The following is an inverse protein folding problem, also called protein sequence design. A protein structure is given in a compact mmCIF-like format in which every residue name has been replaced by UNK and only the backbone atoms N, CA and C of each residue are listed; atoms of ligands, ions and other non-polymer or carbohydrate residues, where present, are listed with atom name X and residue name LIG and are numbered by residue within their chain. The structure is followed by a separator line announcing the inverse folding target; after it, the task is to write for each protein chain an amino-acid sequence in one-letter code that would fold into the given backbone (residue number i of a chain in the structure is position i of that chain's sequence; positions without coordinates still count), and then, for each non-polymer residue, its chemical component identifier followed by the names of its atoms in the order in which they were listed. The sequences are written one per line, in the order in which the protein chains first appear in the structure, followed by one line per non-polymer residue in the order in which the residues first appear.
data_IF_131712742788
#
_entry.id   IF_131712742788
#
_cell.length_a   1.000
_cell.length_b   1.000
_cell.length_c   1.000
_cell.angle_alpha   90.00
_cell.angle_beta   90.00
_cell.angle_gamma   90.00
#
_symmetry.space_group_name_H-M   'P 1'
#
loop_
_entity.id
_entity.type
_entity.pdbx_description
1 polymer ?
#
# COMPACT_ATOMS: atom_id res chain seq x y z
N UNK A 1 -3.52 17.29 6.85
CA UNK A 1 -4.72 16.65 7.94
C UNK A 1 -3.99 15.41 7.77
N UNK A 2 -4.75 14.64 8.53
CA UNK A 2 -4.04 13.02 9.23
C UNK A 2 -4.90 11.99 8.91
N UNK A 3 -4.20 11.15 7.89
CA UNK A 3 -5.28 10.09 7.33
C UNK A 3 -3.98 8.90 7.89
N UNK A 4 -4.26 7.56 7.77
CA UNK A 4 -4.18 6.37 8.33
C UNK A 4 -3.91 5.22 7.00
N UNK A 5 -2.66 4.81 7.11
CA UNK A 5 -2.37 3.61 5.41
C UNK A 5 -2.51 2.44 6.80
N UNK A 6 -3.22 1.63 6.08
CA UNK A 6 -2.86 0.70 6.70
C UNK A 6 -2.06 -0.49 5.78
N UNK A 7 -0.98 -1.26 6.34
CA UNK A 7 0.03 -2.40 5.63
C UNK A 7 -0.86 -3.43 5.83
N UNK A 8 -0.95 -4.20 4.23
CA UNK A 8 -1.89 -5.45 4.06
C UNK A 8 -0.77 -6.76 4.10
N UNK A 9 0.48 -6.12 4.03
CA UNK A 9 1.33 -7.53 4.18
C UNK A 9 2.01 -8.10 5.34
N UNK A 10 1.95 -7.59 5.55
CA UNK A 10 2.52 -7.86 7.67
C UNK A 10 1.57 -8.88 8.47
N UNK A 11 1.95 -9.99 8.39
CA UNK A 11 1.08 -10.72 9.47
C UNK A 11 0.50 -10.47 10.46
N UNK A 12 -0.81 -10.52 10.42
CA UNK A 12 -1.60 -10.45 11.21
C UNK A 12 -2.34 -9.23 12.40
N UNK A 13 -1.24 -8.29 11.97
CA UNK A 13 -1.21 -7.06 12.50
C UNK A 13 -0.92 -6.28 11.84
N UNK A 14 -1.56 -5.84 10.56
CA UNK A 14 -1.06 -4.55 9.68
C UNK A 14 -1.08 -3.82 10.62
N UNK A 15 0.44 -2.96 10.30
CA UNK A 15 1.01 -1.78 10.71
C UNK A 15 0.46 -0.55 10.30
N UNK A 16 -0.09 0.76 11.13
CA UNK A 16 -0.93 1.75 10.51
C UNK A 16 0.06 2.83 10.30
N UNK A 17 0.18 3.70 8.93
CA UNK A 17 1.32 4.97 9.09
C UNK A 17 0.14 5.94 9.08
N UNK A 18 0.42 6.86 10.03
CA UNK A 18 0.19 8.36 9.71
C UNK A 18 0.68 8.71 9.05
N UNK A 19 0.23 9.84 7.96
CA UNK A 19 0.60 10.84 7.06
C UNK A 19 0.01 12.23 6.92
N UNK A 20 0.49 13.11 6.99
CA UNK A 20 -0.15 14.09 6.82
C UNK A 20 -0.02 14.90 5.49
N UNK A 21 -1.60 14.99 4.94
CA UNK A 21 -1.79 15.07 3.58
C UNK A 21 -2.97 16.24 3.52
N UNK A 22 -2.78 17.11 2.56
CA UNK A 22 -3.75 18.25 1.69
C UNK A 22 -4.99 17.54 1.03
N UNK A 23 -6.13 18.00 1.61
CA UNK A 23 -7.17 17.81 0.39
C UNK A 23 -6.92 18.02 -0.81
N UNK A 24 -6.09 18.92 -0.93
CA UNK A 24 -5.34 19.20 -2.66
C UNK A 24 -4.61 18.23 -2.88
N UNK A 25 -3.88 17.65 -2.01
CA UNK A 25 -2.88 16.75 -2.79
C UNK A 25 -3.78 15.43 -3.27
N UNK A 26 -2.99 14.67 -4.49
CA UNK A 26 -3.75 13.71 -5.30
C UNK A 26 -2.89 12.75 -4.32
N UNK A 27 -3.36 11.70 -5.11
CA UNK A 27 -3.36 9.85 -4.87
C UNK A 27 -1.68 10.03 -5.38
N UNK A 28 -0.88 10.45 -5.99
CA UNK A 28 0.81 10.68 -6.80
C UNK A 28 1.68 11.07 -5.55
N UNK A 29 0.90 12.09 -5.28
CA UNK A 29 1.68 12.86 -3.44
C UNK A 29 1.43 11.75 -2.71
N UNK A 30 0.33 11.25 -2.25
CA UNK A 30 0.53 10.11 -1.19
C UNK A 30 1.18 8.71 -1.63
N UNK A 31 1.30 8.46 -2.86
CA UNK A 31 2.04 7.11 -2.79
C UNK A 31 3.19 7.40 -2.83
N UNK A 32 4.26 8.80 -3.01
CA UNK A 32 5.14 9.48 -3.45
C UNK A 32 5.62 9.36 -1.83
N UNK A 33 4.52 10.07 -0.49
CA UNK A 33 4.99 9.71 0.88
C UNK A 33 4.76 8.75 1.39
N UNK A 34 3.90 7.53 1.16
CA UNK A 34 4.04 6.26 1.24
C UNK A 34 5.44 6.04 0.79
N UNK A 35 5.90 6.36 -0.35
CA UNK A 35 7.31 5.27 -0.84
C UNK A 35 8.42 5.98 -0.18
N UNK A 36 8.49 7.06 0.51
CA UNK A 36 9.57 7.99 1.47
C UNK A 36 9.62 7.04 2.88
N UNK A 37 8.17 6.90 2.91
CA UNK A 37 8.50 6.44 4.85
C UNK A 37 8.01 5.40 4.91
N UNK A 38 7.63 3.98 3.45
CA UNK A 38 7.44 2.62 3.33
C UNK A 38 8.74 2.06 2.93
N UNK A 39 9.24 2.72 1.87
CA UNK A 39 10.53 1.92 1.05
C UNK A 39 9.30 1.61 0.05
N UNK A 40 8.53 1.67 -0.44
CA UNK A 40 7.73 0.98 -1.71
C UNK A 40 7.80 1.50 -2.89
N UNK A 41 8.10 1.37 -4.23
CA UNK A 41 7.92 2.32 -5.11
C UNK A 41 6.54 2.27 -5.65
N UNK A 42 5.78 3.64 -6.20
CA UNK A 42 4.71 4.18 -6.35
C UNK A 42 3.65 3.25 -7.44
N UNK A 43 4.59 2.42 -8.46
CA UNK A 43 4.40 1.87 -9.77
C UNK A 43 3.60 -0.10 -8.56
N UNK A 44 4.57 -0.37 -7.57
CA UNK A 44 4.01 -1.42 -6.97
C UNK A 44 2.99 -0.88 -5.99
N UNK A 45 2.55 0.20 -5.71
CA UNK A 45 1.58 0.25 -4.64
C UNK A 45 0.00 0.36 -5.08
N UNK A 46 -0.51 -0.25 -4.63
CA UNK A 46 -2.16 -0.21 -4.79
C UNK A 46 -3.32 0.73 -3.38
N UNK A 47 -3.57 1.59 -3.46
CA UNK A 47 -4.38 2.16 -2.70
C UNK A 47 -6.06 2.05 -2.56
N UNK A 48 -6.31 1.33 -1.54
CA UNK A 48 -8.12 1.03 -1.53
C UNK A 48 -8.35 1.74 -0.05
N UNK A 49 -10.04 2.34 -0.40
CA UNK A 49 -10.42 2.88 0.34
C UNK A 49 -12.15 2.47 0.25
N UNK A 50 -12.38 1.76 1.45
CA UNK A 50 -14.32 1.57 1.25
C UNK A 50 -14.03 0.43 0.20
N UNK A 51 -13.33 -0.64 0.33
CA UNK A 51 -13.13 -1.44 -1.37
C UNK A 51 -13.44 -1.05 -2.39
N UNK A 52 -12.79 0.23 -2.62
CA UNK A 52 -12.81 0.60 -3.65
C UNK A 52 -11.36 1.21 -4.08
N UNK A 53 -10.72 0.22 -5.08
CA UNK A 53 -9.29 0.92 -5.61
C UNK A 53 -9.45 2.74 -6.06
N UNK A 54 -8.69 3.72 -5.31
CA UNK A 54 -7.82 4.31 -5.63
C UNK A 54 -6.68 4.38 -7.01
N UNK A 55 -7.73 4.08 -8.28
CA UNK A 55 -6.78 3.99 -9.39
C UNK A 55 -6.43 5.48 -9.79
N UNK A 56 -5.31 5.74 -10.18
CA UNK A 56 -5.03 6.61 -11.19
C UNK A 56 -5.50 6.58 -12.58
N UNK A 57 -6.29 6.81 -12.90
CA UNK A 57 -6.67 6.46 -14.21
C UNK A 57 -6.24 7.60 -15.12
N UNK A 58 -5.24 7.47 -15.72
CA UNK A 58 -4.21 8.21 -16.58
C UNK A 58 -4.62 9.59 -17.28
N UNK A 59 -4.62 10.60 -16.86
CA UNK A 59 -4.68 11.95 -17.30
C UNK A 59 -6.13 12.55 -16.16
N UNK A 60 -6.28 11.95 -15.42
CA UNK A 60 -7.18 12.79 -14.00
C UNK A 60 -6.38 12.41 -13.03
N UNK A 61 -5.92 13.98 -12.47
CA UNK A 61 -6.07 14.02 -11.24
C UNK A 61 -6.78 14.18 -10.81
N UNK A 62 -6.96 13.23 -9.41
CA UNK A 62 -8.17 13.58 -8.61
C UNK A 62 -7.81 13.52 -7.34
N UNK A 63 -8.12 14.79 -6.38
CA UNK A 63 -7.75 14.85 -5.35
C UNK A 63 -8.23 13.93 -3.84
N UNK A 64 -7.82 14.44 -2.81
CA UNK A 64 -8.53 13.06 -2.10
C UNK A 64 -9.93 13.76 -1.56
N UNK A 65 -10.25 14.90 -1.70
CA UNK A 65 -11.72 15.79 -1.89
C UNK A 65 -12.23 14.99 -2.73
N UNK A 66 -11.97 14.46 -3.84
CA UNK A 66 -12.77 13.89 -4.63
C UNK A 66 -13.06 12.17 -4.46
N UNK A 67 -12.48 11.62 -3.68
CA UNK A 67 -12.60 10.75 -3.21
C UNK A 67 -13.70 10.18 -1.99
N UNK A 68 -13.88 11.69 -0.99
CA UNK A 68 -14.28 11.82 -0.26
C UNK A 68 -13.12 11.23 0.55
N UNK A 69 -11.82 11.29 1.12
CA UNK A 69 -11.23 10.93 1.92
C UNK A 69 -10.68 12.35 3.02
N UNK A 70 -11.74 12.44 3.74
CA UNK A 70 -11.95 13.20 5.13
C UNK A 70 -10.71 12.87 6.35
N UNK A 71 -10.46 14.12 7.04
CA UNK A 71 -9.34 13.38 8.34
C UNK A 71 -9.65 12.14 8.70
N UNK A 72 -8.81 12.05 9.48
CA UNK A 72 -9.21 10.57 10.37
C UNK A 72 -9.16 9.24 9.10
N UNK A 73 -9.25 9.04 7.69
CA UNK A 73 -9.60 7.63 7.16
C UNK A 73 -8.88 7.09 6.64
N UNK A 74 -9.37 5.93 6.51
CA UNK A 74 -8.61 4.63 6.81
C UNK A 74 -8.30 4.42 5.23
N UNK A 75 -7.08 3.85 4.68
CA UNK A 75 -6.56 3.71 3.26
C UNK A 75 -6.45 1.94 3.41
N UNK A 76 -5.77 1.50 2.77
CA UNK A 76 -5.32 0.29 2.60
C UNK A 76 -4.61 0.07 1.13
N UNK A 77 -3.41 -0.13 1.51
CA UNK A 77 -2.62 -0.57 1.22
C UNK A 77 -2.25 -1.77 0.08
N UNK A 78 -2.11 -1.97 -0.79
CA UNK A 78 -2.00 -3.47 -1.36
C UNK A 78 -0.82 -3.13 -2.46
N UNK A 79 0.50 -4.17 -2.14
CA UNK A 79 1.74 -4.04 -2.69
C UNK A 79 1.76 -5.25 -3.73
N UNK A 80 1.66 -5.06 -4.87
CA UNK A 80 2.48 -6.27 -6.46
C UNK A 80 4.09 -5.96 -6.24
N UNK A 81 3.50 -7.42 -5.79
CA UNK A 81 5.60 -7.86 -5.60
C UNK A 81 5.49 -8.84 -6.71
N UNK A 82 6.24 -8.09 -7.81
CA UNK A 82 6.69 -8.66 -9.27
C UNK A 82 7.18 -10.42 -9.36
N UNK A 83 6.56 -10.84 -10.31
CA UNK A 83 6.86 -11.94 -10.15
C UNK A 83 7.93 -12.72 -10.81
N UNK A 84 8.85 -12.79 -9.73
CA UNK A 84 10.48 -13.24 -9.58
C UNK A 84 10.82 -13.98 -8.77
N UNK A 85 11.64 -15.27 -8.88
CA UNK A 85 11.84 -16.51 -7.92
C UNK A 85 11.73 -16.39 -7.03
N UNK A 86 11.05 -17.37 -6.46
CA UNK A 86 11.08 -17.33 -4.90
C UNK A 86 12.26 -17.72 -4.56
N UNK A 87 13.02 -16.94 -3.66
CA UNK A 87 13.61 -17.74 -2.87
C UNK A 87 13.93 -17.82 -1.71
N UNK A 88 13.12 -18.54 -0.74
CA UNK A 88 13.09 -19.34 0.30
C UNK A 88 11.68 -20.29 0.11
N UNK A 89 12.18 -21.40 0.29
CA UNK A 89 11.61 -22.72 0.97
C UNK A 89 11.30 -22.98 2.25
N UNK A 90 11.10 -22.57 3.34
CA UNK A 90 10.78 -22.69 4.34
C UNK A 90 9.20 -23.14 4.76
N UNK A 91 9.02 -23.55 6.37
CA UNK A 91 7.92 -24.34 6.62
C UNK A 91 6.69 -22.90 6.96
N UNK A 92 7.14 -22.30 6.64
CA UNK A 92 5.88 -21.10 6.89
C UNK A 92 4.97 -20.29 6.34
N UNK A 93 5.20 -20.99 4.65
CA UNK A 93 4.83 -20.56 3.45
C UNK A 93 5.76 -19.54 2.05
N UNK A 94 5.46 -19.43 1.18
CA UNK A 94 6.38 -18.79 -0.11
C UNK A 94 6.70 -17.32 0.26
N UNK A 95 7.21 -17.16 1.27
CA UNK A 95 8.16 -15.52 1.18
C UNK A 95 9.08 -15.21 0.62
N UNK A 96 8.39 -13.95 -0.41
CA UNK A 96 9.43 -13.00 -1.26
C UNK A 96 9.85 -12.01 -0.21
N UNK A 97 11.46 -11.88 -0.76
CA UNK A 97 12.01 -10.69 -0.78
C UNK A 97 12.20 -9.70 -1.92
N UNK A 98 11.47 -8.79 -2.09
CA UNK A 98 11.86 -8.08 -3.17
C UNK A 98 12.88 -6.71 -3.20
N UNK A 99 14.34 -7.23 -4.11
CA UNK A 99 15.61 -6.18 -4.14
C UNK A 99 15.06 -4.65 -4.19
N UNK A 100 14.14 -4.03 -4.21
CA UNK A 100 13.56 -2.90 -4.10
C UNK A 100 12.80 -2.24 -2.74
N UNK A 101 12.29 -3.31 -1.78
CA UNK A 101 11.74 -3.37 -0.59
C UNK A 101 12.47 -3.40 0.67
N UNK A 102 14.01 -3.88 0.10
CA UNK A 102 14.33 -4.43 0.92
C UNK A 102 15.28 -3.42 2.53
N UNK A 103 15.04 -2.28 1.90
CA UNK A 103 15.24 -1.28 2.97
C UNK A 103 14.18 -1.75 4.44
N UNK A 104 13.80 -1.85 4.37
CA UNK A 104 12.77 -2.03 5.78
C UNK A 104 13.08 -3.39 5.81
N UNK A 105 13.73 -4.91 5.67
CA UNK A 105 13.87 -6.10 5.90
C UNK A 105 12.21 -7.01 5.97
N UNK A 106 11.17 -6.30 4.82
CA UNK A 106 9.58 -6.71 5.01
C UNK A 106 9.78 -7.62 3.74
N UNK A 107 9.08 -8.82 4.71
CA UNK A 107 8.76 -10.11 3.93
C UNK A 107 7.32 -10.15 3.60
N UNK A 108 6.93 -10.36 1.96
CA UNK A 108 5.83 -10.52 1.52
C UNK A 108 5.33 -11.76 1.37
N UNK A 109 4.23 -12.05 2.16
CA UNK A 109 3.69 -13.50 1.78
C UNK A 109 2.54 -13.29 0.18
N UNK A 110 3.51 -14.32 -0.68
CA UNK A 110 3.18 -14.11 -2.21
C UNK A 110 1.38 -14.87 -2.09
N UNK A 111 1.28 -15.98 -1.35
CA UNK A 111 -0.46 -16.23 -1.35
C UNK A 111 -1.51 -15.79 -0.36
N UNK A 112 -1.01 -14.73 0.57
CA UNK A 112 -2.42 -13.98 0.74
C UNK A 112 -2.49 -12.90 -0.19
N UNK A 113 -3.49 -13.23 -0.86
CA UNK A 113 -4.30 -12.21 -1.90
C UNK A 113 -5.84 -12.61 -1.03
N UNK A 114 -5.81 -11.78 0.30
CA UNK A 114 -6.65 -11.78 0.97
C UNK A 114 -7.52 -10.70 0.53
N UNK A 115 -8.39 -10.00 -0.35
CA UNK A 115 -9.49 -9.78 -0.36
C UNK A 115 -10.76 -10.60 0.51
N UNK A 116 -10.87 -10.30 1.51
CA UNK A 116 -11.50 -10.96 2.35
C UNK A 116 -12.15 -9.95 2.56
N UNK A 117 -12.98 -9.25 2.00
CA UNK A 117 -14.52 -8.39 2.34
C UNK A 117 -15.19 -9.28 3.03
N UNK A 118 -15.41 -9.20 4.39
CA UNK A 118 -16.86 -9.58 4.99
C UNK A 118 -17.40 -8.61 4.86
#
# INVERSE_FOLDING_TARGET
MQIFVREAWVHDKGNIVALDVERSDTVDDVMAMIQDEIGVPTDKQRLFHGGKQLLEVEGRTRTMADYNIMDGSRLELLVRVGGGNCEVCGSHGTMRRDPELVKKNIWIDVDRVVLSLD
#
